data_IF_170096399872
#
_entry.id   IF_170096399872
#
_cell.length_a   1.000
_cell.length_b   1.000
_cell.length_c   1.000
_cell.angle_alpha   90.00
_cell.angle_beta   90.00
_cell.angle_gamma   90.00
#
_symmetry.space_group_name_H-M   'P 1'
#
loop_
_entity.id
_entity.type
_entity.pdbx_description
1 polymer ?
#
# COMPACT_ATOMS: atom_id res chain seq x y z
N UNK A 1 -9.56 37.03 -23.25
CA UNK A 1 -9.89 36.25 -22.48
C UNK A 1 -9.06 34.94 -22.85
N UNK A 2 -8.38 34.53 -21.93
CA UNK A 2 -7.92 32.83 -21.96
C UNK A 2 -8.56 32.14 -21.15
N UNK A 3 -9.55 31.13 -21.93
CA UNK A 3 -9.67 29.94 -21.29
C UNK A 3 -8.20 29.24 -21.06
N UNK A 4 -8.06 28.99 -19.53
CA UNK A 4 -7.27 28.12 -18.81
C UNK A 4 -7.92 26.74 -19.81
N UNK A 5 -6.99 26.18 -20.89
CA UNK A 5 -7.18 24.86 -20.74
C UNK A 5 -6.81 24.33 -19.41
N UNK A 6 -7.80 23.02 -19.22
CA UNK A 6 -8.15 22.35 -18.05
C UNK A 6 -7.46 21.35 -18.61
N UNK A 7 -6.10 21.05 -18.36
CA UNK A 7 -5.00 20.13 -18.75
C UNK A 7 -5.93 19.13 -17.93
N UNK A 8 -6.72 18.27 -17.97
CA UNK A 8 -7.34 16.64 -17.09
C UNK A 8 -6.00 16.10 -17.69
N UNK A 9 -5.01 15.64 -16.79
CA UNK A 9 -4.47 14.57 -16.56
C UNK A 9 -4.87 13.72 -17.28
N UNK A 10 -4.15 13.37 -19.00
CA UNK A 10 -5.25 11.81 -19.50
C UNK A 10 -4.91 10.64 -18.37
N UNK A 11 -5.50 9.95 -18.01
CA UNK A 11 -5.34 9.13 -17.52
C UNK A 11 -4.28 7.78 -17.90
N UNK A 12 -2.96 8.09 -17.18
CA UNK A 12 -1.96 7.09 -17.34
C UNK A 12 -2.55 6.01 -18.22
N UNK A 13 -2.27 5.55 -19.57
CA UNK A 13 -2.51 4.04 -20.22
C UNK A 13 -1.71 3.25 -19.51
N UNK A 14 -2.35 1.95 -18.79
CA UNK A 14 -1.92 1.04 -18.10
C UNK A 14 -1.08 0.38 -19.30
N UNK A 15 0.31 0.91 -19.37
CA UNK A 15 1.13 -0.40 -20.27
C UNK A 15 1.91 -1.33 -19.47
N UNK A 16 2.87 -2.39 -20.14
CA UNK A 16 2.61 -3.66 -19.65
C UNK A 16 3.79 -3.28 -19.07
N UNK A 17 4.65 -2.48 -18.68
CA UNK A 17 5.95 -2.19 -18.07
C UNK A 17 5.58 -1.72 -16.40
N UNK A 18 5.92 -2.32 -15.76
CA UNK A 18 5.33 -1.87 -14.22
C UNK A 18 6.12 -0.88 -13.69
N UNK A 19 7.59 -0.27 -14.09
CA UNK A 19 8.08 0.51 -12.90
C UNK A 19 8.03 1.84 -13.64
N UNK A 20 7.39 1.61 -15.02
CA UNK A 20 6.60 3.38 -15.21
C UNK A 20 5.38 3.58 -14.43
N UNK A 21 4.52 2.48 -13.91
CA UNK A 21 3.31 2.78 -13.89
C UNK A 21 3.24 2.90 -12.43
N UNK A 22 4.01 2.89 -11.53
CA UNK A 22 4.18 2.71 -10.19
C UNK A 22 3.92 4.67 -9.72
N UNK A 23 2.98 4.69 -9.13
CA UNK A 23 2.89 6.32 -8.66
C UNK A 23 4.17 6.91 -7.74
N UNK A 24 4.23 8.19 -8.51
CA UNK A 24 5.58 8.77 -7.68
C UNK A 24 5.21 9.89 -6.55
N UNK A 25 6.40 9.87 -6.02
CA UNK A 25 6.11 11.19 -4.90
C UNK A 25 5.76 12.56 -5.36
N UNK A 26 4.91 13.18 -4.86
CA UNK A 26 4.45 14.26 -5.30
C UNK A 26 3.04 14.06 -6.17
N UNK A 27 2.62 12.80 -6.28
CA UNK A 27 0.95 12.67 -6.91
C UNK A 27 0.16 12.21 -5.92
N UNK A 28 -1.07 12.85 -6.09
CA UNK A 28 -1.90 12.74 -5.18
C UNK A 28 -2.62 10.93 -4.96
N UNK A 29 -2.73 10.43 -3.56
CA UNK A 29 -3.38 9.74 -3.39
C UNK A 29 -5.00 9.27 -3.94
N UNK A 30 -5.15 8.10 -4.17
CA UNK A 30 -6.53 7.99 -5.05
C UNK A 30 -7.29 8.19 -3.11
N UNK A 31 -8.77 8.74 -3.35
CA UNK A 31 -9.48 9.04 -2.11
C UNK A 31 -9.99 7.50 -1.69
N UNK A 32 -10.69 6.59 -2.27
CA UNK A 32 -11.06 5.47 -1.73
C UNK A 32 -10.36 4.69 -2.15
N UNK A 33 -9.77 4.20 -0.98
CA UNK A 33 -8.39 2.80 -0.37
C UNK A 33 -9.01 1.55 -0.43
N UNK A 34 -10.40 1.35 -0.63
CA UNK A 34 -10.71 0.06 -0.44
C UNK A 34 -11.63 -0.31 0.86
N UNK A 35 -11.84 -1.81 1.06
CA UNK A 35 -12.86 -2.23 2.20
C UNK A 35 -11.38 -2.71 3.08
N UNK A 36 -11.83 -2.67 4.64
CA UNK A 36 -11.03 -3.38 5.18
C UNK A 36 -11.46 -4.61 5.54
N UNK A 37 -11.00 -5.38 6.51
CA UNK A 37 -11.05 -7.31 6.71
C UNK A 37 -12.49 -6.84 7.11
N UNK A 38 -13.34 -6.16 7.87
CA UNK A 38 -14.94 -6.45 8.18
C UNK A 38 -15.44 -5.85 7.16
N UNK A 39 -15.18 -5.32 5.86
CA UNK A 39 -16.24 -4.73 5.00
C UNK A 39 -16.35 -3.35 5.22
N UNK A 40 -15.67 -2.37 6.00
CA UNK A 40 -15.68 -1.21 5.86
C UNK A 40 -15.17 -0.71 5.28
N UNK A 41 -15.51 0.80 4.62
CA UNK A 41 -14.77 1.68 3.57
C UNK A 41 -13.70 2.45 3.93
N UNK A 42 -13.01 2.38 3.56
CA UNK A 42 -11.60 3.20 4.03
C UNK A 42 -11.00 4.52 3.24
N UNK A 43 -11.04 5.36 3.39
CA UNK A 43 -11.03 6.88 2.45
C UNK A 43 -9.80 7.35 2.66
N UNK A 44 -8.89 7.99 1.80
CA UNK A 44 -7.90 9.02 2.66
C UNK A 44 -8.04 9.40 3.49
N UNK A 45 -9.11 10.29 2.91
CA UNK A 45 -9.72 11.98 4.33
C UNK A 45 -9.71 11.31 5.81
N UNK A 46 -9.78 9.79 5.63
CA UNK A 46 -10.04 9.43 6.75
C UNK A 46 -8.77 9.92 8.31
N UNK A 47 -7.75 9.92 7.09
CA UNK A 47 -6.39 9.86 7.30
C UNK A 47 -5.83 11.43 7.12
N UNK A 48 -6.74 12.29 7.39
CA UNK A 48 -6.65 13.68 6.70
C UNK A 48 -5.93 14.45 8.32
N UNK A 49 -4.47 15.16 8.11
CA UNK A 49 -3.44 15.79 9.21
C UNK A 49 -2.40 14.10 9.85
N UNK A 50 -2.92 13.27 9.28
CA UNK A 50 -1.57 12.32 9.70
C UNK A 50 -1.13 11.58 8.16
N UNK A 51 0.30 11.20 8.91
CA UNK A 51 1.01 10.58 7.74
C UNK A 51 0.67 9.12 7.70
N UNK A 52 0.14 8.61 6.62
CA UNK A 52 -0.27 6.98 6.24
C UNK A 52 0.68 5.96 5.60
N UNK A 53 1.22 4.92 5.96
CA UNK A 53 1.76 4.23 5.59
C UNK A 53 0.91 3.13 5.10
N UNK A 54 0.93 3.26 3.56
CA UNK A 54 -0.11 2.47 2.96
C UNK A 54 1.21 1.07 2.45
N UNK A 55 1.13 0.16 3.04
CA UNK A 55 1.76 -0.87 2.19
C UNK A 55 1.14 -1.85 1.54
N UNK A 56 1.57 -2.35 0.30
CA UNK A 56 0.98 -3.02 -0.49
C UNK A 56 2.27 -4.82 -0.25
N UNK A 57 1.53 -5.81 -0.07
CA UNK A 57 2.11 -7.21 0.12
C UNK A 57 1.32 -8.03 -0.64
N UNK A 58 2.09 -9.32 -0.85
CA UNK A 58 1.80 -10.61 -1.87
C UNK A 58 0.33 -11.27 -1.29
N UNK A 59 0.71 -11.58 -0.13
CA UNK A 59 0.09 -12.76 0.28
C UNK A 59 -0.59 -12.87 1.55
N UNK A 60 -1.38 -12.99 2.43
CA UNK A 60 -1.05 -13.39 3.68
C UNK A 60 -0.52 -14.26 4.34
N UNK A 61 0.00 -14.90 5.65
CA UNK A 61 0.72 -16.03 5.88
C UNK A 61 2.08 -16.13 4.84
N UNK A 62 2.59 -15.59 4.38
CA UNK A 62 3.93 -16.41 3.93
C UNK A 62 4.99 -15.54 4.73
N UNK A 63 6.19 -15.72 4.75
CA UNK A 63 7.16 -15.53 5.93
C UNK A 63 7.50 -14.56 5.47
N UNK A 64 7.62 -13.75 4.58
CA UNK A 64 7.73 -12.74 4.20
C UNK A 64 7.27 -11.35 4.63
N UNK A 65 5.81 -11.52 4.45
CA UNK A 65 4.89 -11.10 4.98
C UNK A 65 4.44 -11.21 6.39
N UNK A 66 4.33 -11.76 6.48
CA UNK A 66 4.52 -12.20 7.83
C UNK A 66 5.37 -11.21 8.91
N UNK A 67 6.69 -11.49 8.96
CA UNK A 67 7.82 -10.96 8.91
C UNK A 67 7.80 -9.06 9.03
N UNK A 68 7.49 -8.33 8.04
CA UNK A 68 6.53 -7.25 7.94
C UNK A 68 5.79 -6.39 8.38
N UNK A 69 4.36 -7.30 8.59
CA UNK A 69 3.41 -6.92 9.14
C UNK A 69 3.58 -7.28 11.15
N UNK A 70 4.28 -7.81 11.46
CA UNK A 70 5.19 -8.07 12.60
C UNK A 70 6.20 -6.81 13.08
N UNK A 71 6.75 -6.77 12.20
CA UNK A 71 7.77 -5.33 12.03
C UNK A 71 7.05 -4.11 12.49
N UNK A 72 5.99 -3.74 11.39
CA UNK A 72 4.83 -2.46 12.01
C UNK A 72 4.37 -2.80 13.00
N UNK A 73 3.82 -4.21 13.41
CA UNK A 73 2.94 -4.45 14.73
C UNK A 73 3.93 -3.97 16.23
N UNK A 74 5.11 -4.56 15.82
CA UNK A 74 6.18 -4.23 17.37
C UNK A 74 6.35 -2.93 17.42
N UNK A 75 6.40 -2.06 16.15
CA UNK A 75 6.92 -0.18 16.34
C UNK A 75 5.45 0.33 16.48
N UNK A 76 4.08 -0.25 16.47
CA UNK A 76 3.00 0.50 15.40
C UNK A 76 3.11 1.49 17.18
N UNK A 77 2.65 1.67 18.19
CA UNK A 77 2.99 2.53 19.48
C UNK A 77 4.03 3.97 18.81
N UNK A 78 5.09 3.37 18.21
CA UNK A 78 6.49 4.72 18.40
C UNK A 78 5.47 5.54 16.41
N UNK A 79 5.41 4.85 15.62
CA UNK A 79 5.48 5.11 14.59
C UNK A 79 3.61 6.05 14.72
N UNK A 80 2.94 5.66 15.57
CA UNK A 80 1.35 6.71 15.62
C UNK A 80 1.91 7.55 16.34
N UNK A 81 3.23 7.44 17.46
CA UNK A 81 3.53 8.60 18.19
C UNK A 81 4.19 9.80 17.00
N UNK A 82 4.72 9.30 15.94
CA UNK A 82 5.64 10.10 15.28
C UNK A 82 4.19 10.52 13.90
N UNK A 83 2.97 10.29 14.26
CA UNK A 83 2.04 11.29 13.86
C UNK A 83 1.63 9.97 12.31
N UNK A 84 2.28 8.89 12.22
CA UNK A 84 1.74 7.67 11.10
C UNK A 84 0.58 6.87 11.88
N UNK A 85 0.02 6.46 10.78
CA UNK A 85 -1.09 5.50 10.85
C UNK A 85 -0.75 4.35 9.75
N UNK A 86 -1.01 2.91 10.04
CA UNK A 86 -0.74 1.75 9.00
C UNK A 86 -1.95 1.28 8.79
N UNK A 87 -1.66 0.96 6.94
CA UNK A 87 -3.02 0.52 6.31
C UNK A 87 -2.29 -0.80 5.58
N UNK A 88 -2.30 -1.80 5.58
CA UNK A 88 -2.25 -2.82 4.58
C UNK A 88 -2.84 -3.22 3.69
N UNK A 89 -2.37 -3.40 2.34
CA UNK A 89 -3.08 -4.19 1.26
C UNK A 89 -2.68 -5.65 0.51
N UNK A 90 -3.48 -6.33 0.59
CA UNK A 90 -3.27 -7.48 -0.19
C UNK A 90 -4.74 -7.66 -1.30
N UNK A 91 -4.01 -8.83 -1.93
CA UNK A 91 -5.82 -8.74 -3.09
C UNK A 91 -6.47 -9.99 -2.35
N UNK A 92 -6.05 -10.84 -1.16
CA UNK A 92 -6.51 -11.82 -0.56
C UNK A 92 -8.18 -10.94 0.24
N UNK A 93 -8.94 -11.89 -0.18
CA UNK A 93 -10.23 -11.72 0.92
C UNK A 93 -10.32 -10.98 2.46
N UNK A 94 -11.24 -11.11 2.89
CA UNK A 94 -11.40 -10.44 4.14
C UNK A 94 -11.25 -11.76 5.33
N UNK A 95 -11.81 -12.69 4.95
CA UNK A 95 -11.70 -13.82 5.58
C UNK A 95 -10.20 -14.17 6.03
N UNK A 96 -9.18 -14.13 4.87
CA UNK A 96 -8.21 -14.27 5.03
C UNK A 96 -7.53 -13.45 5.66
N UNK A 97 -7.52 -12.29 5.50
CA UNK A 97 -7.03 -11.02 6.34
C UNK A 97 -7.72 -11.02 7.86
N UNK A 98 -8.95 -11.55 8.31
CA UNK A 98 -9.45 -11.53 9.61
C UNK A 98 -8.22 -12.87 10.46
N UNK A 99 -8.36 -14.00 9.40
CA UNK A 99 -7.59 -14.95 10.63
C UNK A 99 -5.57 -14.30 10.62
N UNK A 100 -5.39 -13.83 9.24
CA UNK A 100 -3.69 -12.82 9.49
C UNK A 100 -3.68 -12.19 10.39
N UNK A 101 -4.60 -11.06 10.72
CA UNK A 101 -4.74 -10.28 11.87
C UNK A 101 -4.89 -10.92 13.42
N UNK A 102 -5.74 -11.77 13.34
CA UNK A 102 -6.05 -12.67 14.40
C UNK A 102 -4.43 -13.73 14.81
N UNK A 103 -4.38 -14.29 14.20
CA UNK A 103 -2.62 -15.05 14.61
C UNK A 103 -1.87 -14.12 14.98
N UNK A 104 -1.82 -12.83 14.07
CA UNK A 104 -0.90 -11.99 14.35
C UNK A 104 -0.49 -10.90 15.47
N UNK A 105 -1.94 -10.45 15.97
CA UNK A 105 -2.31 -9.79 16.43
C UNK A 105 -1.81 -8.27 15.87
N UNK A 106 -2.71 -7.95 15.02
CA UNK A 106 -2.29 -7.12 13.82
C UNK A 106 -3.00 -5.78 14.86
N UNK A 107 -2.37 -4.54 14.93
CA UNK A 107 -3.59 -3.55 15.55
C UNK A 107 -3.84 -2.57 14.24
N UNK A 108 -3.66 -3.17 13.17
CA UNK A 108 -4.14 -1.69 11.93
C UNK A 108 -4.80 -2.93 10.67
N UNK A 109 -5.59 -2.24 10.02
CA UNK A 109 -6.43 -3.05 9.16
C UNK A 109 -5.78 -2.90 7.83
N UNK A 110 -6.12 -3.75 7.24
CA UNK A 110 -5.96 -4.68 6.26
C UNK A 110 -7.07 -4.82 5.05
N UNK A 111 -6.48 -3.89 3.78
CA UNK A 111 -7.85 -3.90 2.82
C UNK A 111 -7.58 -5.03 2.14
N UNK A 112 -8.88 -5.75 1.78
CA UNK A 112 -9.24 -6.76 0.70
C UNK A 112 -9.56 -6.42 -0.55
N UNK A 113 -8.00 -6.09 -1.10
CA UNK A 113 -8.36 -5.57 -2.43
C UNK A 113 -8.72 -6.68 -3.84
N UNK A 114 -9.55 -7.16 -3.94
CA UNK A 114 -9.89 -8.80 -4.16
C UNK A 114 -10.08 -8.31 -5.85
N UNK A 115 -10.64 -7.46 -5.77
CA UNK A 115 -10.80 -6.85 -7.31
C UNK A 115 -9.61 -5.77 -7.95
N UNK A 116 -8.24 -6.08 -7.22
CA UNK A 116 -6.96 -4.82 -7.77
C UNK A 116 -7.03 -3.98 -8.11
N UNK A 117 -8.15 -3.33 -8.03
CA UNK A 117 -8.13 -2.07 -7.95
C UNK A 117 -6.98 -1.08 -7.03
N UNK A 118 -6.99 -1.40 -6.51
CA UNK A 118 -6.33 -0.03 -5.84
C UNK A 118 -4.53 -0.32 -6.12
N UNK A 119 -4.32 -1.96 -5.99
CA UNK A 119 -3.05 -2.45 -6.82
C UNK A 119 -2.48 -1.42 -8.27
N UNK A 120 -4.00 -1.97 -9.07
CA UNK A 120 -3.64 -1.39 -10.31
C UNK A 120 -3.55 0.31 -10.69
N UNK A 121 -4.86 1.21 -9.83
CA UNK A 121 -4.28 2.17 -9.81
C UNK A 121 -3.06 2.88 -8.99
N UNK A 122 -2.22 2.08 -8.45
CA UNK A 122 -1.00 2.62 -7.65
C UNK A 122 0.12 1.78 -8.21
N UNK A 123 -0.53 1.59 -9.19
CA UNK A 123 0.55 0.72 -10.10
C UNK A 123 1.62 -0.48 -9.67
N UNK A 124 0.98 -1.31 -8.53
CA UNK A 124 1.60 -2.33 -7.92
C UNK A 124 1.10 -3.65 -7.88
N UNK A 125 0.62 -3.94 -9.16
CA UNK A 125 0.23 -4.92 -9.90
C UNK A 125 0.87 -5.17 -11.52
N UNK A 126 1.87 -6.30 -11.28
CA UNK A 126 2.64 -6.57 -12.20
C UNK A 126 2.78 -7.71 -12.24
N UNK A 127 3.97 -8.09 -13.78
CA UNK A 127 4.75 -9.07 -14.01
C UNK A 127 5.59 -9.71 -13.19
N UNK A 128 5.49 -10.81 -12.29
CA UNK A 128 6.47 -11.51 -11.43
C UNK A 128 6.94 -12.49 -11.90
N UNK A 129 8.12 -12.67 -12.01
CA UNK A 129 9.28 -14.15 -12.36
C UNK A 129 9.68 -14.83 -11.19
N UNK A 130 9.43 -16.62 -11.03
CA UNK A 130 9.91 -17.26 -10.04
C UNK A 130 9.94 -18.45 -10.75
N UNK A 131 11.27 -18.98 -10.49
CA UNK A 131 11.50 -20.03 -11.53
C UNK A 131 11.77 -20.40 -12.80
N UNK A 132 11.71 -19.42 -13.62
CA UNK A 132 11.60 -19.39 -15.21
C UNK A 132 9.86 -18.85 -15.84
N UNK A 133 9.19 -19.13 -14.52
CA UNK A 133 7.64 -19.25 -14.90
C UNK A 133 7.76 -17.24 -14.43
N UNK A 134 6.74 -16.71 -15.74
CA UNK A 134 6.30 -15.36 -15.28
C UNK A 134 4.73 -15.71 -14.69
N UNK A 135 4.29 -14.81 -13.49
CA UNK A 135 3.10 -14.28 -13.31
C UNK A 135 2.74 -13.22 -12.81
N UNK A 136 1.15 -12.59 -12.84
CA UNK A 136 0.97 -11.49 -12.17
C UNK A 136 1.01 -11.64 -10.82
N UNK A 137 0.91 -10.31 -9.97
CA UNK A 137 1.16 -10.23 -8.77
C UNK A 137 1.17 -8.67 -8.13
N UNK A 138 0.82 -9.21 -6.85
CA UNK A 138 1.31 -7.52 -6.18
C UNK A 138 2.95 -7.52 -6.01
N UNK A 139 3.80 -6.41 -6.31
CA UNK A 139 5.10 -5.89 -6.24
C UNK A 139 4.67 -5.12 -4.71
N UNK A 140 5.71 -5.75 -3.92
CA UNK A 140 5.63 -5.19 -2.36
C UNK A 140 6.32 -3.89 -2.49
N UNK A 141 5.39 -2.83 -2.34
CA UNK A 141 5.40 -1.45 -2.14
C UNK A 141 5.25 -0.73 -0.83
N UNK A 142 5.61 0.15 -0.62
CA UNK A 142 4.91 0.84 0.86
C UNK A 142 5.27 2.40 0.25
N UNK A 143 4.08 2.80 -0.01
CA UNK A 143 3.68 4.66 0.21
C UNK A 143 3.68 4.95 1.25
N UNK A 144 4.41 6.40 1.51
CA UNK A 144 4.55 7.08 2.67
C UNK A 144 3.13 8.42 2.09
N UNK A 145 2.29 8.54 2.44
CA UNK A 145 1.48 9.48 2.31
C UNK A 145 1.07 10.42 3.14
N UNK A 146 1.37 11.82 2.75
CA UNK A 146 1.58 13.04 4.14
C UNK A 146 0.64 13.33 4.30
N UNK A 147 0.06 14.18 5.39
CA UNK A 147 -1.37 14.68 6.03
C UNK A 147 -2.34 15.91 4.79
N UNK A 148 -2.13 15.88 3.53
CA UNK A 148 -2.38 16.50 2.95
C UNK A 148 -2.88 15.33 1.77
N UNK A 149 -2.52 13.81 1.76
CA UNK A 149 -2.90 12.87 0.82
C UNK A 149 -1.88 13.13 -0.76
N UNK A 150 -0.73 13.33 -0.55
CA UNK A 150 0.18 13.24 -1.40
C UNK A 150 1.20 12.79 -0.73
N UNK A 151 1.92 11.75 -1.88
CA UNK A 151 2.75 10.72 -1.85
C UNK A 151 4.02 11.54 -1.50
N UNK A 152 5.16 11.10 -0.06
CA UNK A 152 5.95 11.88 0.07
C UNK A 152 7.58 10.97 -0.06
N UNK A 153 7.16 9.59 -0.18
CA UNK A 153 8.66 8.91 -0.24
C UNK A 153 7.71 7.17 -0.49
N UNK A 154 8.57 6.56 -1.39
CA UNK A 154 8.07 5.47 -2.26
C UNK A 154 9.45 4.29 -1.54
N UNK A 155 9.25 3.04 -0.76
CA UNK A 155 10.10 2.02 -0.83
C UNK A 155 9.68 0.81 -2.17
N UNK A 156 10.44 0.80 -2.94
CA UNK A 156 10.17 0.14 -4.01
C UNK A 156 10.46 -1.96 -3.23
N UNK A 157 10.24 -2.58 -4.27
CA UNK A 157 10.42 -4.29 -3.39
C UNK A 157 12.12 -4.79 -3.49
N UNK A 158 12.92 -3.72 -4.36
CA UNK A 158 14.12 -4.04 -3.89
C UNK A 158 14.76 -3.62 -2.62
N UNK A 159 14.25 -2.60 -1.95
CA UNK A 159 14.86 -1.39 -0.68
C UNK A 159 13.79 -1.64 0.40
N UNK A 160 12.65 -2.77 0.52
CA UNK A 160 12.19 -3.07 1.82
C UNK A 160 12.90 -4.60 2.39
N UNK A 161 13.07 -4.18 3.80
CA UNK A 161 13.54 -4.93 4.46
C UNK A 161 12.84 -5.71 5.35
N UNK A 162 11.92 -6.82 5.05
CA UNK A 162 10.68 -7.17 5.62
C UNK A 162 10.48 -7.39 7.54
N UNK A 163 11.83 -7.78 7.72
CA UNK A 163 11.67 -8.23 9.44
C UNK A 163 12.01 -6.13 10.25
N UNK A 164 12.45 -5.82 9.77
CA UNK A 164 12.93 -4.36 9.65
C UNK A 164 12.48 -2.96 9.11
N UNK A 165 11.39 -3.08 8.32
CA UNK A 165 10.61 -2.32 7.93
C UNK A 165 10.28 -0.73 8.55
N UNK A 166 9.46 -1.26 9.73
CA UNK A 166 9.06 0.12 10.63
C UNK A 166 10.33 0.88 10.59
N UNK A 167 11.78 0.18 11.30
CA UNK A 167 12.84 1.32 11.68
C UNK A 167 13.04 1.92 10.13
N UNK A 168 13.03 1.24 9.12
CA UNK A 168 13.38 1.79 7.62
C UNK A 168 12.85 2.88 7.52
N UNK A 169 11.34 2.96 8.04
CA UNK A 169 10.04 4.45 7.73
C UNK A 169 10.69 5.43 8.86
N UNK A 170 10.82 4.68 9.88
CA UNK A 170 11.09 5.91 11.24
C UNK A 170 12.17 6.22 10.95
N UNK A 171 13.69 5.94 10.61
CA UNK A 171 14.36 6.50 9.95
C UNK A 171 15.55 6.40 11.30
#
# INVERSE_FOLDING_TARGET
MHLKENRQAKPRQITNHNKDNIMNIGDKAPEILGRDQNGNEIKLSDFAGRKLVLYFYPKDSTSGCTAEACSLRDNYTELRRQGYEVVGVSIQDEKSHQKFIEKNQLPFPLIADTEKTLNEQMGVWGEKSMYGRKYFGTMRTTFIINEEGIIEKVFLPKEIKTKTHAKQILG
#
